data_IF_489612793635
#
_entry.id   IF_489612793635
#
_cell.length_a   1.000
_cell.length_b   1.000
_cell.length_c   1.000
_cell.angle_alpha   90.00
_cell.angle_beta   90.00
_cell.angle_gamma   90.00
#
_symmetry.space_group_name_H-M   'P 1'
#
loop_
_entity.id
_entity.type
_entity.pdbx_description
1 polymer ?
#
# COMPACT_ATOMS: atom_id res chain seq x y z
N UNK A 1 -6.11 30.66 -1.78
CA UNK A 1 -5.35 30.97 -1.69
C UNK A 1 -4.18 29.91 -1.86
N UNK A 2 -3.68 30.58 -2.86
CA UNK A 2 -2.36 29.64 -3.67
C UNK A 2 -2.44 28.09 -3.62
N UNK A 3 -2.43 27.68 -5.15
CA UNK A 3 -2.02 26.07 -5.43
C UNK A 3 -0.46 26.15 -5.11
N UNK A 4 -0.66 25.35 -4.27
CA UNK A 4 0.93 24.49 -3.88
C UNK A 4 1.03 23.62 -5.02
N UNK A 5 1.82 23.92 -5.80
CA UNK A 5 2.17 23.41 -7.24
C UNK A 5 2.88 22.58 -6.28
N UNK A 6 2.79 20.95 -6.12
CA UNK A 6 3.63 20.48 -5.64
C UNK A 6 4.94 19.36 -7.23
N UNK A 7 6.00 19.93 -7.33
CA UNK A 7 6.72 19.53 -7.99
C UNK A 7 7.37 18.21 -7.62
N UNK A 8 6.76 16.97 -7.58
CA UNK A 8 6.53 15.98 -7.26
C UNK A 8 8.22 15.42 -8.20
N UNK A 9 9.64 15.18 -8.13
CA UNK A 9 10.16 14.50 -9.09
C UNK A 9 10.08 13.26 -9.06
N UNK A 10 9.18 12.33 -9.13
CA UNK A 10 8.66 11.64 -10.19
C UNK A 10 7.89 12.01 -11.24
N UNK A 11 8.04 11.30 -12.57
CA UNK A 11 7.68 11.24 -14.10
C UNK A 11 6.11 11.27 -13.93
N UNK A 12 5.30 11.00 -12.62
CA UNK A 12 4.00 10.18 -12.82
C UNK A 12 3.32 10.65 -11.59
N UNK A 13 1.97 10.99 -11.63
CA UNK A 13 0.58 11.13 -10.42
C UNK A 13 0.34 10.06 -9.77
N UNK A 14 -0.37 9.74 -8.99
CA UNK A 14 -0.72 8.55 -8.26
C UNK A 14 -1.75 9.09 -7.95
N UNK A 15 -3.15 8.81 -8.51
CA UNK A 15 -4.35 9.00 -7.67
C UNK A 15 -5.15 7.69 -6.99
N UNK A 16 -6.19 7.74 -5.92
CA UNK A 16 -6.66 6.79 -5.32
C UNK A 16 -5.96 6.63 -3.77
N UNK A 17 -6.51 5.66 -3.35
CA UNK A 17 -5.57 5.25 -1.89
C UNK A 17 -5.61 4.03 -1.60
N UNK A 18 -4.30 3.71 -1.03
CA UNK A 18 -4.57 1.95 -0.52
C UNK A 18 -5.42 1.81 0.90
N UNK A 19 -5.88 2.87 1.36
CA UNK A 19 -6.37 2.88 2.41
C UNK A 19 -7.86 3.21 3.03
N UNK A 20 -8.51 3.87 1.90
CA UNK A 20 -9.76 4.71 1.63
C UNK A 20 -10.41 4.20 -0.02
N UNK A 21 -11.27 3.48 -0.35
CA UNK A 21 -12.07 3.51 -1.24
C UNK A 21 -13.24 4.60 -1.20
N UNK A 22 -13.25 5.60 -1.04
CA UNK A 22 -14.10 6.67 -0.78
C UNK A 22 -13.11 7.73 -1.75
N UNK A 23 -12.15 8.21 -1.34
CA UNK A 23 -11.13 8.54 -1.76
C UNK A 23 -11.15 8.26 -3.78
N UNK A 24 -10.43 7.33 -3.46
CA UNK A 24 -10.70 6.41 -5.26
C UNK A 24 -12.31 6.28 -5.98
N UNK A 25 -13.16 6.51 -5.38
CA UNK A 25 -14.47 6.92 -5.52
C UNK A 25 -15.04 7.97 -6.07
N UNK A 26 -14.27 9.34 -5.45
CA UNK A 26 -14.33 10.88 -5.54
C UNK A 26 -14.40 10.70 -6.78
N UNK A 27 -15.31 12.00 -7.16
CA UNK A 27 -15.29 12.77 -8.48
C UNK A 27 -14.09 13.23 -8.75
N UNK A 28 -13.68 14.21 -7.94
CA UNK A 28 -12.40 14.67 -8.04
C UNK A 28 -11.60 13.83 -8.84
N UNK A 29 -11.20 12.33 -8.72
CA UNK A 29 -10.16 11.79 -9.34
C UNK A 29 -10.46 11.46 -10.56
N UNK A 30 -11.80 11.79 -11.34
CA UNK A 30 -11.40 11.78 -13.00
C UNK A 30 -11.24 13.36 -13.44
N UNK A 31 -11.48 14.65 -12.56
CA UNK A 31 -11.06 15.55 -13.18
C UNK A 31 -9.75 16.09 -13.23
N UNK A 32 -8.93 15.30 -12.34
CA UNK A 32 -7.62 14.94 -11.56
C UNK A 32 -6.69 14.19 -12.90
N UNK A 33 -7.43 13.33 -13.26
CA UNK A 33 -7.44 12.29 -14.66
C UNK A 33 -7.25 13.19 -15.75
N UNK A 34 -8.10 13.96 -16.41
CA UNK A 34 -8.38 14.98 -17.47
C UNK A 34 -7.12 16.05 -17.67
N UNK A 35 -7.19 16.45 -16.17
CA UNK A 35 -5.91 17.58 -15.98
C UNK A 35 -4.36 17.03 -15.86
N UNK A 36 -4.16 15.57 -15.48
CA UNK A 36 -2.95 15.19 -15.75
C UNK A 36 -2.67 14.95 -17.81
N UNK A 37 -3.63 14.59 -17.98
CA UNK A 37 -4.03 13.84 -19.69
C UNK A 37 -3.48 14.93 -20.57
N UNK A 38 -4.20 16.18 -19.76
CA UNK A 38 -3.53 17.27 -20.89
C UNK A 38 -2.31 17.98 -20.57
N UNK A 39 -1.37 17.47 -19.45
CA UNK A 39 0.08 17.98 -19.10
C UNK A 39 0.56 16.70 -19.55
N UNK A 40 0.15 15.39 -20.40
CA UNK A 40 1.22 14.36 -20.90
C UNK A 40 1.47 13.53 -19.18
N UNK A 41 1.22 13.67 -18.03
CA UNK A 41 1.73 12.88 -16.81
C UNK A 41 1.33 11.45 -16.96
N UNK A 42 2.19 10.50 -16.90
CA UNK A 42 1.81 9.43 -16.37
C UNK A 42 1.10 9.31 -15.06
N UNK A 43 0.16 8.52 -14.71
CA UNK A 43 -1.00 8.93 -13.49
C UNK A 43 -1.19 6.81 -13.26
N UNK A 44 -0.36 6.81 -11.58
CA UNK A 44 -1.20 5.54 -11.30
C UNK A 44 -1.98 5.75 -10.60
N UNK A 45 -3.26 4.56 -10.76
CA UNK A 45 -4.29 4.92 -9.64
C UNK A 45 -3.92 3.35 -8.68
N UNK A 46 -4.20 4.09 -7.72
CA UNK A 46 -3.75 3.21 -6.34
C UNK A 46 -5.17 2.58 -5.37
N UNK A 47 -5.50 1.30 -5.53
CA UNK A 47 -6.63 0.51 -4.93
C UNK A 47 -6.32 0.05 -3.88
N UNK A 48 -7.60 0.33 -2.50
CA UNK A 48 -7.01 -0.92 -1.15
C UNK A 48 -7.62 -1.64 -1.36
N UNK A 49 -8.08 -2.43 -0.44
CA UNK A 49 -8.81 -3.56 -0.10
C UNK A 49 -10.36 -3.42 -0.65
N UNK A 50 -10.76 -3.91 -1.46
CA UNK A 50 -12.40 -3.40 -1.57
C UNK A 50 -13.43 -4.16 -0.87
N UNK A 51 -13.85 -3.34 -0.25
CA UNK A 51 -15.57 -4.01 0.08
C UNK A 51 -16.30 -4.67 -0.89
N UNK A 52 -16.80 -5.57 -1.22
CA UNK A 52 -17.94 -5.98 -2.27
C UNK A 52 -18.90 -5.24 -2.62
N UNK A 53 -19.44 -4.68 -1.67
CA UNK A 53 -20.49 -3.39 -1.87
C UNK A 53 -19.72 -2.18 -3.06
N UNK A 54 -18.58 -2.35 -2.91
CA UNK A 54 -17.91 -1.10 -3.64
C UNK A 54 -17.14 -1.56 -4.81
N UNK A 55 -17.48 -2.98 -5.39
CA UNK A 55 -16.54 -3.54 -6.14
C UNK A 55 -16.76 -3.03 -7.68
N UNK A 56 -17.92 -3.24 -8.16
CA UNK A 56 -18.74 -2.93 -9.16
C UNK A 56 -17.96 -1.18 -9.63
N UNK A 57 -18.39 -0.66 -8.47
CA UNK A 57 -18.20 0.89 -8.88
C UNK A 57 -16.55 1.31 -8.99
N UNK A 58 -15.87 0.68 -8.53
CA UNK A 58 -14.34 0.94 -8.45
C UNK A 58 -13.57 0.32 -9.91
N UNK A 59 -14.39 -1.16 -10.43
CA UNK A 59 -14.21 -1.39 -11.81
C UNK A 59 -14.74 0.07 -12.51
N UNK A 60 -15.70 0.23 -12.70
CA UNK A 60 -16.35 1.36 -13.36
C UNK A 60 -15.76 2.26 -13.25
N UNK A 61 -14.79 2.91 -12.43
CA UNK A 61 -13.98 3.76 -12.11
C UNK A 61 -12.76 3.60 -12.75
N UNK A 62 -12.02 2.65 -12.34
CA UNK A 62 -11.09 2.10 -13.76
C UNK A 62 -10.83 1.69 -14.57
N UNK A 63 -12.57 1.22 -15.41
CA UNK A 63 -12.57 1.46 -16.84
C UNK A 63 -12.48 2.65 -16.98
N UNK A 64 -13.58 3.93 -16.83
CA UNK A 64 -13.64 4.89 -17.07
C UNK A 64 -12.20 5.86 -17.14
N UNK A 65 -11.71 5.90 -15.88
CA UNK A 65 -10.47 6.30 -16.27
C UNK A 65 -9.48 5.64 -17.22
N UNK A 66 -9.29 4.50 -17.37
CA UNK A 66 -8.84 3.91 -18.72
C UNK A 66 -8.67 4.54 -19.78
N UNK A 67 -10.14 5.03 -20.24
CA UNK A 67 -10.63 5.74 -21.36
C UNK A 67 -10.06 7.60 -21.58
N UNK A 68 -9.41 7.46 -20.28
CA UNK A 68 -9.37 9.17 -20.14
C UNK A 68 -7.98 9.23 -20.67
N UNK A 69 -7.09 8.16 -19.83
CA UNK A 69 -5.52 8.58 -19.82
C UNK A 69 -4.73 7.06 -19.94
N UNK A 70 -3.68 6.67 -20.77
CA UNK A 70 -3.17 5.27 -20.25
C UNK A 70 -2.87 5.64 -18.45
N UNK A 71 -3.33 4.07 -17.58
CA UNK A 71 -3.23 4.02 -16.64
C UNK A 71 -2.75 2.94 -16.27
N UNK A 72 -1.53 2.99 -15.00
CA UNK A 72 -1.46 2.15 -13.99
C UNK A 72 -2.53 1.71 -13.24
N UNK A 73 -2.46 0.65 -12.78
CA UNK A 73 -3.10 0.34 -11.94
C UNK A 73 -2.61 -1.11 -10.61
N UNK A 74 -2.43 -0.05 -9.61
CA UNK A 74 -1.68 -0.56 -8.77
C UNK A 74 -2.96 -1.62 -7.32
N UNK A 75 -3.43 -2.90 -8.26
CA UNK A 75 -4.17 -3.84 -7.23
C UNK A 75 -3.66 -4.20 -5.84
N UNK A 76 -4.42 -4.21 -4.97
CA UNK A 76 -4.31 -4.65 -3.28
C UNK A 76 -5.46 -5.57 -2.67
N UNK A 77 -6.15 -5.62 -3.84
CA UNK A 77 -7.25 -6.72 -3.94
C UNK A 77 -7.62 -7.47 -4.60
N UNK A 78 -7.40 -8.90 -4.76
CA UNK A 78 -7.42 -10.10 -5.80
C UNK A 78 -8.94 -10.03 -6.18
N UNK A 79 -9.85 -9.62 -5.86
CA UNK A 79 -10.68 -10.12 -6.28
C UNK A 79 -11.34 -8.40 -7.12
N UNK A 80 -10.44 -7.72 -7.11
CA UNK A 80 -10.55 -6.32 -8.05
C UNK A 80 -9.51 -7.05 -9.03
N UNK A 81 -8.03 -7.42 -9.18
CA UNK A 81 -7.70 -8.04 -10.25
C UNK A 81 -7.49 -8.87 -11.03
N UNK A 82 -8.87 -9.89 -10.86
CA UNK A 82 -9.81 -10.59 -11.39
C UNK A 82 -10.83 -10.14 -11.75
N UNK A 83 -11.19 -9.05 -11.53
CA UNK A 83 -12.81 -9.04 -12.12
C UNK A 83 -12.52 -7.71 -13.13
N UNK A 84 -11.02 -7.44 -13.21
CA UNK A 84 -10.80 -6.49 -14.08
C UNK A 84 -9.94 -7.24 -15.08
N UNK A 85 -9.66 -8.62 -15.23
CA UNK A 85 -8.71 -9.24 -16.28
C UNK A 85 -9.04 -9.32 -17.23
N UNK A 86 -10.39 -8.59 -18.35
CA UNK A 86 -10.66 -8.65 -19.57
C UNK A 86 -9.91 -6.67 -19.85
N UNK A 87 -9.69 -5.92 -18.76
CA UNK A 87 -9.27 -4.51 -18.62
C UNK A 87 -7.29 -4.72 -19.42
N UNK A 88 -6.91 -6.22 -18.77
CA UNK A 88 -5.74 -6.56 -18.64
C UNK A 88 -5.50 -6.54 -19.95
N UNK A 89 -6.28 -7.65 -20.15
CA UNK A 89 -5.97 -9.10 -21.42
C UNK A 89 -6.36 -8.03 -22.99
N UNK A 90 -7.09 -6.80 -22.63
CA UNK A 90 -7.44 -6.03 -23.82
C UNK A 90 -6.03 -4.77 -23.55
N UNK A 91 -5.12 -4.48 -23.01
CA UNK A 91 -4.88 -3.70 -22.72
C UNK A 91 -4.53 -2.16 -22.22
N UNK A 92 -5.81 -2.35 -22.15
CA UNK A 92 -6.60 -0.93 -21.62
C UNK A 92 -6.27 -0.40 -20.40
N UNK A 93 -4.77 -0.67 -19.43
CA UNK A 93 -4.85 -0.97 -17.77
C UNK A 93 -3.38 -1.51 -17.98
N UNK A 94 -2.33 -1.06 -17.32
CA UNK A 94 -1.10 -1.49 -17.18
C UNK A 94 -0.85 -2.01 -15.47
N UNK A 95 -1.10 -3.54 -15.42
CA UNK A 95 -1.74 -3.89 -14.24
C UNK A 95 -0.07 -3.94 -13.01
N UNK A 96 -0.33 -3.38 -12.17
CA UNK A 96 0.92 -3.56 -10.89
C UNK A 96 0.00 -4.56 -10.12
N UNK A 97 1.02 -5.26 -9.36
CA UNK A 97 0.85 -5.96 -8.05
C UNK A 97 1.20 -4.84 -6.84
N UNK A 98 0.02 -4.92 -5.97
CA UNK A 98 0.27 -3.84 -5.06
C UNK A 98 1.21 -4.80 -3.37
N UNK A 99 1.68 -3.86 -2.97
CA UNK A 99 2.26 -4.10 -1.63
C UNK A 99 1.75 -4.77 -0.66
N UNK A 100 0.11 -4.81 -0.33
CA UNK A 100 -0.58 -5.12 0.39
C UNK A 100 -0.74 -6.74 -0.19
N UNK A 101 -0.62 -7.23 -1.78
CA UNK A 101 -0.63 -8.60 -1.84
C UNK A 101 0.50 -9.57 -1.62
N UNK A 102 1.93 -8.90 -1.67
CA UNK A 102 3.21 -9.24 -1.62
C UNK A 102 3.72 -8.85 0.05
N UNK A 103 2.48 -8.58 1.19
CA UNK A 103 3.16 -8.80 2.54
C UNK A 103 3.89 -9.83 2.82
N UNK A 104 4.65 -10.41 3.65
CA UNK A 104 5.18 -11.47 3.77
C UNK A 104 5.36 -11.56 5.56
N UNK A 105 6.34 -13.01 5.89
CA UNK A 105 6.46 -12.41 7.86
C UNK A 105 7.46 -11.05 7.71
N UNK A 106 8.41 -11.08 6.84
CA UNK A 106 9.50 -9.78 6.41
C UNK A 106 8.48 -8.59 7.23
N UNK A 107 7.42 -7.97 6.89
CA UNK A 107 6.81 -7.08 7.28
C UNK A 107 6.38 -7.11 8.71
N UNK A 108 6.29 -8.63 8.78
CA UNK A 108 6.00 -8.55 10.76
C UNK A 108 6.85 -8.41 11.61
N UNK A 109 6.67 -6.90 12.49
CA UNK A 109 7.38 -6.78 13.41
C UNK A 109 7.63 -7.89 14.16
N UNK A 110 6.66 -9.11 13.93
CA UNK A 110 6.82 -9.84 16.05
C UNK A 110 7.86 -11.16 14.85
N UNK A 111 7.90 -11.05 13.65
CA UNK A 111 8.51 -12.47 12.93
C UNK A 111 9.66 -12.56 13.93
N UNK A 112 10.82 -12.04 14.06
CA UNK A 112 11.45 -12.33 15.40
C UNK A 112 11.17 -13.13 16.18
N UNK A 113 10.12 -12.78 17.07
CA UNK A 113 9.88 -13.47 18.58
C UNK A 113 9.14 -14.61 17.64
N UNK A 114 8.02 -14.61 16.73
CA UNK A 114 7.74 -16.20 16.34
C UNK A 114 8.18 -16.82 16.01
N UNK A 115 9.00 -16.75 15.80
CA UNK A 115 10.20 -17.67 14.69
C UNK A 115 11.66 -17.42 15.64
N UNK A 116 11.22 -17.63 16.98
CA UNK A 116 12.59 -17.58 17.87
C UNK A 116 13.11 -19.20 18.23
N UNK A 117 12.26 -19.80 18.54
CA UNK A 117 11.74 -21.70 18.49
C UNK A 117 12.12 -22.55 17.11
N UNK A 118 12.30 -22.03 16.17
CA UNK A 118 11.95 -22.52 14.91
C UNK A 118 13.95 -22.47 14.59
N UNK A 119 13.90 -23.71 13.81
CA UNK A 119 15.28 -23.92 13.02
C UNK A 119 15.68 -22.83 11.68
N UNK A 120 16.86 -22.78 11.70
CA UNK A 120 17.27 -22.20 10.66
C UNK A 120 16.62 -22.20 9.24
N UNK A 121 16.55 -23.69 8.57
CA UNK A 121 15.57 -24.16 7.09
C UNK A 121 14.40 -23.25 7.28
N UNK A 122 13.56 -23.29 8.68
CA UNK A 122 12.04 -22.75 8.48
C UNK A 122 12.26 -21.60 8.13
N UNK A 123 13.31 -20.78 9.68
CA UNK A 123 13.55 -19.18 9.81
C UNK A 123 13.75 -19.08 7.93
N UNK A 124 14.59 -19.35 7.32
CA UNK A 124 14.78 -18.36 5.68
C UNK A 124 13.72 -18.70 4.70
N UNK A 125 13.00 -20.51 5.13
CA UNK A 125 11.72 -20.27 4.51
C UNK A 125 10.41 -18.81 4.49
N UNK A 126 10.59 -18.97 6.03
CA UNK A 126 9.34 -18.08 6.41
C UNK A 126 9.98 -16.31 6.28
N UNK A 127 11.37 -16.41 6.56
CA UNK A 127 11.65 -14.73 6.59
C UNK A 127 12.22 -14.47 5.12
N UNK A 128 11.28 -14.05 4.32
CA UNK A 128 11.54 -14.23 2.88
C UNK A 128 10.26 -12.84 2.48
N UNK A 129 10.31 -12.40 1.26
CA UNK A 129 9.44 -11.62 0.58
C UNK A 129 8.44 -12.87 -0.11
N UNK A 130 6.87 -12.88 -0.06
CA UNK A 130 6.35 -13.50 -0.68
C UNK A 130 6.59 -14.33 -2.20
N UNK A 131 7.01 -13.51 -2.95
CA UNK A 131 7.53 -13.23 -4.29
C UNK A 131 8.64 -14.40 -4.80
N UNK A 132 8.97 -14.81 -3.83
CA UNK A 132 10.31 -15.82 -4.03
C UNK A 132 9.41 -17.14 -4.25
N UNK A 133 8.22 -17.39 -4.20
CA UNK A 133 7.29 -19.09 -3.95
C UNK A 133 6.96 -18.37 -5.61
N UNK A 134 7.02 -19.57 -6.33
CA UNK A 134 7.36 -19.96 -7.63
C UNK A 134 5.35 -19.92 -8.19
N UNK A 135 4.52 -20.11 -7.15
CA UNK A 135 3.03 -20.01 -7.71
C UNK A 135 2.74 -18.50 -7.78
N UNK A 136 3.36 -17.58 -6.70
CA UNK A 136 2.64 -16.15 -6.65
C UNK A 136 3.76 -15.86 -8.06
N UNK A 137 5.01 -16.31 -8.90
CA UNK A 137 5.36 -16.21 -9.70
C UNK A 137 4.58 -16.39 -10.60
N UNK A 138 3.69 -17.27 -11.06
CA UNK A 138 3.17 -18.04 -12.19
C UNK A 138 1.93 -16.99 -12.54
N UNK A 139 1.52 -16.76 -10.95
CA UNK A 139 0.18 -15.78 -10.82
C UNK A 139 0.51 -14.28 -11.31
N UNK A 140 1.47 -14.18 -11.12
CA UNK A 140 2.07 -12.38 -11.77
C UNK A 140 1.84 -12.79 -13.45
N UNK A 141 2.72 -13.33 -13.94
CA UNK A 141 2.49 -14.33 -15.58
C UNK A 141 1.09 -14.25 -15.86
N UNK A 142 -0.08 -14.75 -15.36
CA UNK A 142 -1.21 -14.75 -15.91
C UNK A 142 -1.84 -13.84 -15.62
N UNK A 143 -1.49 -13.38 -14.73
CA UNK A 143 -2.42 -11.78 -14.78
C UNK A 143 -1.54 -10.87 -15.28
N UNK A 144 -0.19 -10.98 -16.47
CA UNK A 144 0.02 -10.11 -17.26
C UNK A 144 0.70 -8.82 -16.43
N UNK A 145 1.15 -9.09 -14.93
CA UNK A 145 1.44 -7.97 -14.11
C UNK A 145 3.15 -7.32 -14.90
N UNK A 146 2.79 -6.19 -14.76
CA UNK A 146 3.98 -5.25 -15.28
C UNK A 146 5.06 -5.00 -14.20
N UNK A 147 4.73 -5.04 -13.23
CA UNK A 147 5.06 -3.89 -12.05
C UNK A 147 5.41 -4.58 -10.86
N UNK A 148 5.85 -4.63 -9.80
CA UNK A 148 5.59 -4.79 -8.31
C UNK A 148 5.77 -3.93 -7.51
N UNK A 149 4.87 -3.53 -6.62
CA UNK A 149 5.00 -3.02 -5.33
C UNK A 149 5.72 -3.93 -3.64
N UNK A 150 6.83 -3.64 -3.12
CA UNK A 150 6.94 -3.92 -2.02
C UNK A 150 7.02 -2.88 -1.38
N UNK A 151 6.99 -3.57 0.00
CA UNK A 151 7.77 -3.03 1.44
C UNK A 151 9.63 -3.32 1.35
N UNK A 152 10.30 -2.07 1.64
CA UNK A 152 11.52 -2.14 1.64
C UNK A 152 12.30 -3.28 2.60
N UNK A 153 12.80 -3.50 2.85
CA UNK A 153 13.76 -4.68 3.09
C UNK A 153 15.13 -4.41 2.44
N UNK A 154 16.15 -3.73 3.17
CA UNK A 154 17.86 -3.54 2.70
C UNK A 154 18.52 -4.89 2.53
N UNK A 155 18.62 -6.04 3.07
CA UNK A 155 19.13 -7.32 3.30
C UNK A 155 18.42 -7.74 1.91
N UNK A 156 16.97 -8.08 1.55
CA UNK A 156 16.40 -9.16 0.42
C UNK A 156 15.75 -8.16 -0.48
N UNK A 157 15.87 -7.16 -0.98
CA UNK A 157 16.01 -5.98 -1.65
C UNK A 157 16.32 -7.10 -3.70
N UNK A 158 17.32 -7.11 -3.32
CA UNK A 158 18.57 -7.68 -4.40
C UNK A 158 18.27 -8.88 -4.76
N UNK A 159 17.85 -10.03 -4.08
CA UNK A 159 17.82 -11.30 -4.02
C UNK A 159 16.46 -10.92 -5.40
N UNK A 160 15.32 -10.10 -4.50
CA UNK A 160 13.98 -10.43 -4.91
C UNK A 160 13.72 -9.58 -6.40
N UNK A 161 15.17 -8.93 -6.63
CA UNK A 161 15.11 -8.17 -8.18
C UNK A 161 15.47 -9.32 -9.15
N UNK A 162 16.68 -10.22 -8.33
CA UNK A 162 17.46 -11.23 -9.02
C UNK A 162 15.94 -12.27 -9.93
N UNK A 163 15.17 -12.41 -9.25
CA UNK A 163 14.04 -13.66 -9.10
C UNK A 163 13.23 -13.24 -10.34
N UNK A 164 12.49 -11.93 -9.26
CA UNK A 164 11.47 -11.60 -10.51
C UNK A 164 11.40 -11.03 -11.84
N UNK A 165 12.51 -10.46 -12.20
CA UNK A 165 12.79 -9.48 -13.03
C UNK A 165 11.59 -8.83 -13.54
N UNK A 166 11.18 -8.64 -12.81
CA UNK A 166 10.07 -7.29 -12.90
C UNK A 166 10.80 -5.73 -12.32
N UNK A 167 10.38 -4.35 -12.62
CA UNK A 167 10.21 -3.32 -12.13
C UNK A 167 9.94 -3.33 -10.35
N UNK A 168 10.23 -2.74 -9.65
CA UNK A 168 9.83 -2.57 -8.55
C UNK A 168 10.23 -1.40 -7.74
N UNK A 169 8.64 -1.09 -7.00
CA UNK A 169 8.84 0.02 -6.43
C UNK A 169 8.77 -0.24 -5.09
N UNK A 170 9.21 1.12 -4.28
CA UNK A 170 9.32 0.87 -2.63
C UNK A 170 8.15 2.29 -2.64
N UNK A 171 8.01 2.49 -1.31
CA UNK A 171 7.35 3.37 -0.62
C UNK A 171 8.55 3.82 0.43
N UNK A 172 8.56 5.42 0.76
CA UNK A 172 9.41 6.01 2.34
C UNK A 172 8.43 5.51 3.61
N UNK A 173 7.34 4.41 3.29
CA UNK A 173 7.18 3.81 4.55
C UNK A 173 6.91 2.41 4.57
N UNK A 174 7.22 1.67 5.85
CA UNK A 174 6.61 0.33 5.62
C UNK A 174 5.48 -0.19 5.71
N UNK A 175 4.17 -0.62 5.27
CA UNK A 175 2.96 -1.10 5.36
C UNK A 175 3.23 -2.15 6.33
N UNK A 176 2.62 -1.87 7.38
CA UNK A 176 2.36 -2.93 8.87
C UNK A 176 0.66 -3.66 8.42
N UNK A 177 -0.05 -3.09 8.35
CA UNK A 177 -1.23 -3.51 8.27
C UNK A 177 -2.77 -2.83 7.66
N UNK A 178 -3.28 -3.62 7.16
CA UNK A 178 -4.77 -3.32 6.46
C UNK A 178 -5.90 -4.17 6.63
N UNK A 179 -6.62 -2.63 7.94
CA UNK A 179 -7.75 -3.44 8.44
C UNK A 179 -8.90 -3.05 7.73
N UNK A 180 -9.82 -3.76 7.79
CA UNK A 180 -11.37 -3.91 7.02
C UNK A 180 -12.23 -2.63 7.65
N UNK A 181 -12.00 -1.79 8.61
CA UNK A 181 -12.19 -0.66 9.59
C UNK A 181 -11.59 0.54 9.31
N UNK A 182 -12.12 1.83 9.31
CA UNK A 182 -11.17 2.87 9.27
C UNK A 182 -10.94 3.48 10.31
N UNK A 183 -9.48 3.22 10.95
CA UNK A 183 -9.10 3.16 12.28
C UNK A 183 -9.33 4.67 12.46
N UNK A 184 -8.61 5.33 11.41
CA UNK A 184 -8.90 6.97 11.30
C UNK A 184 -10.09 7.32 11.91
N UNK A 185 -10.97 7.14 11.09
CA UNK A 185 -12.83 7.83 10.97
C UNK A 185 -13.27 7.00 12.50
N UNK A 186 -13.30 5.75 12.95
CA UNK A 186 -13.45 5.53 14.70
C UNK A 186 -12.61 6.40 15.41
N UNK A 187 -11.54 6.54 15.41
CA UNK A 187 -11.04 7.63 16.08
C UNK A 187 -11.36 8.79 16.05
N UNK A 188 -11.55 9.43 15.43
CA UNK A 188 -11.99 10.74 15.04
C UNK A 188 -13.88 10.82 14.94
N UNK A 189 -14.77 10.05 15.27
CA UNK A 189 -15.72 9.70 14.74
C UNK A 189 -16.33 10.18 14.12
N UNK A 190 -15.43 9.76 12.47
CA UNK A 190 -16.22 10.57 11.30
C UNK A 190 -17.30 9.88 10.86
N UNK A 191 -18.30 10.13 9.83
CA UNK A 191 -18.96 9.67 9.15
C UNK A 191 -19.06 8.97 8.01
N UNK A 192 -19.01 7.55 7.56
CA UNK A 192 -18.70 7.23 6.10
C UNK A 192 -19.96 7.84 5.47
N UNK A 193 -19.76 7.88 4.11
CA UNK A 193 -18.71 8.40 3.31
C UNK A 193 -17.98 9.49 3.19
N UNK A 194 -18.64 10.56 4.09
CA UNK A 194 -19.00 12.30 3.32
C UNK A 194 -17.38 12.37 4.18
N UNK A 195 -16.81 11.77 5.28
CA UNK A 195 -15.70 12.09 5.79
C UNK A 195 -14.35 11.96 4.55
N UNK A 196 -14.40 11.43 3.08
CA UNK A 196 -13.50 12.05 2.12
C UNK A 196 -12.99 13.42 2.25
N UNK A 197 -14.27 14.38 2.10
CA UNK A 197 -13.93 15.49 1.94
C UNK A 197 -13.76 16.50 3.46
N UNK A 198 -13.27 15.44 4.46
CA UNK A 198 -13.29 16.27 5.36
C UNK A 198 -11.15 16.05 5.91
N UNK A 199 -10.66 17.39 6.28
CA UNK A 199 -9.74 17.38 6.27
C UNK A 199 -8.89 16.89 7.65
N UNK A 200 -9.48 16.14 8.88
CA UNK A 200 -9.39 15.33 9.70
C UNK A 200 -8.98 14.14 9.29
N UNK A 201 -10.06 13.49 7.75
CA UNK A 201 -9.61 12.26 7.46
C UNK A 201 -8.24 12.15 6.66
N UNK A 202 -7.85 13.52 6.03
CA UNK A 202 -6.61 13.54 5.60
C UNK A 202 -5.06 13.43 6.58
N UNK A 203 -5.53 13.31 7.99
CA UNK A 203 -4.36 13.83 9.32
C UNK A 203 -3.86 12.15 9.06
N UNK A 204 -2.25 12.04 9.27
CA UNK A 204 -1.43 10.97 9.73
C UNK A 204 -2.06 10.52 11.31
N UNK A 205 -2.28 9.92 12.00
CA UNK A 205 -2.02 9.90 13.18
C UNK A 205 -1.25 9.08 14.03
N UNK A 206 -0.22 9.61 14.56
CA UNK A 206 0.63 8.50 14.99
C UNK A 206 0.05 8.05 16.64
N UNK A 207 0.56 6.74 16.62
CA UNK A 207 0.34 5.92 17.93
C UNK A 207 1.70 6.08 19.04
N UNK A 208 1.37 5.86 20.32
CA UNK A 208 2.01 4.73 21.14
C UNK A 208 2.06 3.86 22.23
N UNK A 209 2.55 3.31 22.39
CA UNK A 209 1.91 2.28 23.21
C UNK A 209 2.14 2.85 24.66
N UNK A 210 0.59 2.80 25.29
CA UNK A 210 0.94 3.18 26.67
C UNK A 210 0.61 1.88 27.29
N UNK A 211 0.06 1.03 27.36
CA UNK A 211 -0.06 -0.41 28.19
C UNK A 211 -0.03 -1.23 27.12
N UNK A 212 0.85 -2.64 27.99
CA UNK A 212 0.84 -3.96 27.35
C UNK A 212 0.00 -4.60 28.22
N UNK A 213 -0.84 -5.75 27.44
CA UNK A 213 -1.17 -6.69 28.52
C UNK A 213 -0.28 -7.87 28.41
N UNK A 214 -0.52 -8.08 29.88
CA UNK A 214 0.52 -9.24 30.40
C UNK A 214 0.08 -10.64 31.14
N UNK A 215 0.32 -11.41 30.30
CA UNK A 215 -0.37 -12.89 30.71
C UNK A 215 0.22 -13.52 31.74
N UNK A 216 1.02 -13.19 32.74
CA UNK A 216 1.93 -13.48 33.80
C UNK A 216 0.68 -12.83 34.60
N UNK A 217 0.31 -11.58 34.96
CA UNK A 217 -0.23 -10.86 35.93
C UNK A 217 -1.45 -10.93 35.29
N UNK A 218 -1.99 -10.86 34.55
CA UNK A 218 -3.29 -11.09 34.10
C UNK A 218 -4.17 -9.37 34.04
N UNK A 219 -3.18 -8.42 33.40
CA UNK A 219 -3.55 -7.22 33.89
C UNK A 219 -2.56 -6.32 32.81
N UNK A 220 -2.95 -5.03 32.60
CA UNK A 220 -2.09 -4.18 31.88
C UNK A 220 -1.29 -3.56 32.29
N UNK A 221 0.43 -3.86 32.20
CA UNK A 221 1.32 -3.47 32.50
C UNK A 221 1.58 -2.13 31.73
N UNK A 222 3.07 -1.50 32.12
CA UNK A 222 3.50 -0.65 31.22
C UNK A 222 4.47 -1.36 30.42
N UNK A 223 4.92 -0.92 29.13
CA UNK A 223 5.57 -1.51 28.25
C UNK A 223 7.44 -1.67 28.90
N UNK A 224 7.97 -2.12 28.28
CA UNK A 224 9.49 -1.91 28.54
C UNK A 224 9.90 -1.62 27.55
N UNK A 225 11.21 -0.68 27.68
CA UNK A 225 12.26 0.39 26.55
C UNK A 225 11.82 -0.23 25.38
N UNK A 226 12.51 -1.44 25.40
CA UNK A 226 12.42 -2.70 24.26
C UNK A 226 10.94 -2.41 23.26
N UNK A 227 9.62 -3.08 24.26
CA UNK A 227 8.40 -2.98 23.25
C UNK A 227 8.36 -1.70 22.94
N UNK A 228 8.55 -0.01 23.74
CA UNK A 228 8.67 0.80 22.76
C UNK A 228 8.92 1.16 21.92
N UNK A 229 10.54 0.91 21.76
CA UNK A 229 11.45 0.94 20.76
C UNK A 229 10.84 0.43 19.41
N UNK A 230 10.07 -1.09 20.13
CA UNK A 230 9.28 -2.01 18.49
C UNK A 230 8.39 -1.27 17.95
N UNK A 231 7.36 -0.63 19.13
CA UNK A 231 6.25 0.52 18.67
C UNK A 231 6.34 1.59 18.08
N UNK A 232 7.70 2.09 18.09
CA UNK A 232 8.21 3.39 17.73
C UNK A 232 7.76 3.69 16.69
N UNK A 233 7.00 4.55 16.18
CA UNK A 233 6.93 5.33 14.47
C UNK A 233 6.06 4.86 13.55
N UNK A 234 4.68 3.91 14.44
CA UNK A 234 3.59 4.09 13.93
C UNK A 234 2.32 5.18 13.81
N UNK A 235 2.36 4.93 12.09
CA UNK A 235 1.14 5.72 11.85
C UNK A 235 -0.30 5.21 11.69
N UNK A 236 -0.96 5.71 11.45
CA UNK A 236 -2.40 5.54 11.28
C UNK A 236 -3.17 6.37 9.88
N UNK A 237 -3.72 5.97 8.61
CA UNK A 237 -4.07 6.85 7.88
C UNK A 237 -5.37 5.74 7.54
N UNK A 238 -6.93 6.31 7.32
CA UNK A 238 -7.52 5.32 6.56
C UNK A 238 -7.60 4.01 7.48
N UNK A 239 -7.76 2.98 6.40
CA UNK A 239 -7.70 1.70 7.15
C UNK A 239 -6.26 1.14 7.16
N UNK A 240 -4.90 1.68 6.99
CA UNK A 240 -3.46 1.30 6.95
C UNK A 240 -3.19 1.88 7.89
N UNK A 241 -2.13 0.89 8.74
CA UNK A 241 -0.94 0.79 9.49
C UNK A 241 0.34 1.01 8.95
N UNK A 242 1.39 1.55 9.39
CA UNK A 242 2.46 1.99 8.21
C UNK A 242 3.29 2.54 9.48
N UNK A 243 4.72 2.41 9.25
CA UNK A 243 5.93 3.02 10.11
C UNK A 243 6.56 3.93 9.01
N UNK A 244 7.13 4.95 9.04
CA UNK A 244 8.25 5.70 8.15
C UNK A 244 9.67 5.41 8.25
N UNK A 245 10.27 4.97 6.81
CA UNK A 245 11.63 4.73 6.75
C UNK A 245 12.47 6.06 6.78
N UNK A 246 13.74 6.09 7.46
CA UNK A 246 14.43 7.69 7.59
C UNK A 246 15.47 6.91 6.55
N UNK A 247 15.58 6.13 6.32
CA UNK A 247 16.78 5.57 5.96
C UNK A 247 16.48 4.50 4.42
N UNK A 248 16.49 4.93 3.51
CA UNK A 248 16.34 4.88 1.89
C UNK A 248 18.01 5.00 0.82
N UNK A 249 18.07 3.77 0.76
CA UNK A 249 19.42 3.94 0.09
C UNK A 249 18.76 4.69 -1.16
N UNK A 250 20.23 5.41 -1.36
CA UNK A 250 20.28 6.27 -2.56
C UNK A 250 19.90 5.97 -4.12
N UNK A 251 20.53 4.58 -4.39
CA UNK A 251 20.42 3.96 -5.59
C UNK A 251 18.68 3.44 -5.88
N UNK A 252 18.17 3.33 -4.94
CA UNK A 252 16.42 3.08 -5.56
C UNK A 252 15.74 4.18 -5.25
N UNK A 253 16.31 5.47 -5.70
CA UNK A 253 15.09 6.54 -4.95
C UNK A 253 14.52 7.05 -6.06
N UNK A 254 15.21 6.51 -7.08
CA UNK A 254 14.28 6.54 -8.48
C UNK A 254 12.94 5.87 -8.86
N UNK A 255 12.62 5.08 -8.11
CA UNK A 255 11.18 4.10 -7.98
C UNK A 255 10.35 4.54 -6.90
N UNK A 256 10.80 5.67 -5.97
CA UNK A 256 10.20 5.60 -4.63
C UNK A 256 9.23 6.67 -4.74
N UNK A 257 7.92 6.27 -4.54
CA UNK A 257 6.57 6.87 -4.77
C UNK A 257 6.95 7.60 -3.00
N UNK A 258 6.81 9.22 -3.26
CA UNK A 258 7.26 10.04 -2.20
C UNK A 258 5.75 10.55 -1.51
N UNK A 259 4.92 11.18 -2.27
CA UNK A 259 3.73 11.62 -1.76
C UNK A 259 2.51 10.74 -2.64
N UNK A 260 1.29 10.57 -1.79
CA UNK A 260 0.36 10.29 -2.64
C UNK A 260 -0.28 11.67 -3.11
N UNK A 261 -0.91 12.34 -3.91
CA UNK A 261 -1.69 13.30 -4.01
C UNK A 261 -3.10 13.21 -4.03
N UNK A 262 -3.61 13.54 -2.80
CA UNK A 262 -4.67 13.05 -2.21
C UNK A 262 -5.85 14.51 -3.38
N UNK A 263 -6.52 13.63 -4.58
CA UNK A 263 -7.32 14.56 -5.24
C UNK A 263 -8.40 14.63 -4.29
#
# INVERSE_FOLDING_TARGET
MDDETIEVQSNGVVLGDEGCIYLCLHDSVLDFAKKCKDKQKTVRFLTPIVPDIYMDDLVKRIEDLSRIISLKVTFNDYGLLHRCSKLIENKQIIPVFGRVLTRSMLDCNWAKRLLTNENDKVIAGLYEYSLMDNEKIKLLEEFHIQEIEVNYHPEKITELSEVVKLPIVIYNNQLLSVGRVCFSARYQQLKLPNCAECMECRKKLQFSVNKKWSKKRMCYDEPDEEFKQYMSDLYVQGNVVYRNINDLHLDLQQNVIEELIYA
#
